data_IF_485694931510
#
_entry.id   IF_485694931510
#
_cell.length_a   1.000
_cell.length_b   1.000
_cell.length_c   1.000
_cell.angle_alpha   90.00
_cell.angle_beta   90.00
_cell.angle_gamma   90.00
#
_symmetry.space_group_name_H-M   'P 1'
#
loop_
_entity.id
_entity.type
_entity.pdbx_description
1 polymer ?
#
# COMPACT_ATOMS: atom_id res chain seq x y z
N UNK A 1 -11.59 21.87 24.10
CA UNK A 1 -9.79 21.66 23.69
C UNK A 1 -9.49 20.69 22.53
N UNK A 2 -9.71 21.55 21.43
CA UNK A 2 -9.72 21.01 20.03
C UNK A 2 -8.09 20.24 20.34
N UNK A 3 -7.95 18.85 19.75
CA UNK A 3 -6.85 18.00 19.27
C UNK A 3 -6.30 18.52 18.49
N UNK A 4 -5.20 19.36 18.07
CA UNK A 4 -5.07 19.57 17.00
C UNK A 4 -4.39 18.99 16.22
N UNK A 5 -3.95 18.86 14.85
CA UNK A 5 -3.95 17.76 14.17
C UNK A 5 -2.32 17.63 13.89
N UNK A 6 -1.91 15.93 13.85
CA UNK A 6 -0.61 15.77 14.22
C UNK A 6 -0.12 14.83 13.17
N UNK A 7 1.24 14.73 12.60
CA UNK A 7 0.97 13.64 11.61
C UNK A 7 2.41 12.29 12.29
N UNK A 8 1.77 11.62 11.73
CA UNK A 8 2.88 10.22 12.26
C UNK A 8 2.96 9.48 11.14
N UNK A 9 4.11 9.10 11.65
CA UNK A 9 4.89 8.13 10.63
C UNK A 9 5.29 7.00 11.04
N UNK A 10 5.03 5.63 10.40
CA UNK A 10 5.33 4.46 10.85
C UNK A 10 4.95 3.51 10.13
N UNK A 11 4.73 2.03 10.85
CA UNK A 11 4.43 0.94 10.00
C UNK A 11 3.13 -0.10 10.58
N UNK A 12 2.67 -0.38 9.48
CA UNK A 12 1.20 -1.51 9.95
C UNK A 12 1.47 -2.75 10.55
N UNK A 13 1.73 -2.83 11.70
CA UNK A 13 1.85 -4.05 12.11
C UNK A 13 0.95 -5.41 11.60
N UNK A 14 -0.40 -4.96 12.29
CA UNK A 14 -1.49 -5.63 12.42
C UNK A 14 -2.84 -4.87 11.52
N UNK A 15 -3.69 -5.23 10.71
CA UNK A 15 -4.68 -5.12 10.22
C UNK A 15 -5.93 -5.56 10.86
N UNK A 16 -6.35 -4.74 11.86
CA UNK A 16 -7.50 -4.89 13.14
C UNK A 16 -8.80 -5.48 12.63
N UNK A 17 -9.04 -4.68 11.31
CA UNK A 17 -10.58 -4.54 10.58
C UNK A 17 -10.15 -3.79 9.49
N UNK A 18 -10.79 -4.44 8.28
CA UNK A 18 -10.91 -3.74 6.82
C UNK A 18 -12.13 -4.07 6.28
N UNK A 19 -13.28 -2.84 6.14
CA UNK A 19 -14.03 -3.16 5.43
C UNK A 19 -13.79 -2.54 4.01
N UNK A 20 -13.37 -3.61 2.76
CA UNK A 20 -13.04 -3.11 1.52
C UNK A 20 -13.95 -2.16 1.01
N UNK A 21 -15.31 -2.02 0.83
CA UNK A 21 -16.41 -1.07 0.24
C UNK A 21 -15.85 0.17 0.78
N UNK A 22 -16.06 0.26 2.11
CA UNK A 22 -16.11 1.63 2.48
C UNK A 22 -14.68 2.53 2.76
N UNK A 23 -13.68 1.54 2.65
CA UNK A 23 -12.35 2.17 2.94
C UNK A 23 -12.25 2.08 4.50
N UNK A 24 -13.29 1.61 5.46
CA UNK A 24 -12.82 2.06 6.39
C UNK A 24 -11.95 0.70 7.18
N UNK A 25 -10.41 1.07 7.68
CA UNK A 25 -9.81 0.60 8.58
C UNK A 25 -9.08 0.66 9.70
N UNK A 26 -8.72 -0.56 10.76
CA UNK A 26 -8.90 0.12 11.69
C UNK A 26 -7.27 -1.02 11.94
N UNK A 27 -6.12 -0.04 11.98
CA UNK A 27 -4.97 -0.87 12.43
C UNK A 27 -4.26 -0.61 12.96
N UNK A 28 -3.19 -1.29 13.47
CA UNK A 28 -2.06 -1.28 14.52
C UNK A 28 -0.96 -0.74 13.72
N UNK A 29 -0.27 0.52 13.85
CA UNK A 29 0.78 1.07 13.32
C UNK A 29 1.39 1.10 14.50
N UNK A 30 2.69 0.57 14.16
CA UNK A 30 3.60 1.31 14.88
C UNK A 30 4.74 2.28 14.89
N UNK A 31 4.76 3.50 15.37
CA UNK A 31 5.43 4.42 14.86
C UNK A 31 6.59 4.32 14.82
N UNK A 32 7.33 4.95 14.24
CA UNK A 32 8.52 5.22 13.81
C UNK A 32 9.64 5.87 15.14
N UNK A 33 10.88 4.93 15.78
CA UNK A 33 11.54 5.05 17.10
C UNK A 33 10.80 4.51 17.90
N UNK A 34 9.15 4.25 18.06
CA UNK A 34 8.72 3.68 18.94
C UNK A 34 8.60 2.10 18.90
N UNK A 35 8.01 1.35 20.20
CA UNK A 35 8.26 -0.48 20.41
C UNK A 35 6.74 -0.59 20.21
N UNK A 36 5.87 0.26 20.72
CA UNK A 36 4.56 -0.22 21.44
C UNK A 36 3.61 0.67 20.21
N UNK A 37 2.48 -0.30 19.55
CA UNK A 37 1.56 0.31 18.12
C UNK A 37 0.39 0.94 18.86
N UNK A 38 0.19 1.62 18.56
CA UNK A 38 -1.25 3.05 18.37
C UNK A 38 -2.36 1.79 17.62
N UNK A 39 -3.57 2.37 17.84
CA UNK A 39 -4.59 1.67 16.73
C UNK A 39 -4.64 3.22 15.89
N UNK A 40 -4.99 3.20 14.53
CA UNK A 40 -5.40 4.31 13.45
C UNK A 40 -6.48 4.10 12.83
N UNK A 41 -7.11 4.80 12.75
CA UNK A 41 -8.50 4.70 12.21
C UNK A 41 -8.71 5.46 11.22
N UNK A 42 -9.41 5.39 9.56
CA UNK A 42 -9.85 5.99 9.05
C UNK A 42 -10.23 5.35 7.70
N UNK A 43 -10.15 6.03 6.35
CA UNK A 43 -9.88 5.49 4.97
C UNK A 43 -8.59 5.17 4.35
N UNK A 44 -8.62 3.68 4.29
CA UNK A 44 -7.41 3.22 3.71
C UNK A 44 -7.82 2.56 2.77
N UNK A 45 -7.46 2.80 1.15
CA UNK A 45 -7.81 1.81 0.47
C UNK A 45 -7.30 0.03 0.81
N UNK A 46 -5.95 -0.01 0.52
CA UNK A 46 -5.49 -1.39 0.77
C UNK A 46 -4.17 -1.44 1.50
N UNK A 47 -4.44 -1.12 2.98
CA UNK A 47 -3.91 -1.39 4.20
C UNK A 47 -3.09 -3.03 3.89
N UNK A 48 -1.63 -2.98 3.80
CA UNK A 48 -1.21 -4.26 4.00
C UNK A 48 0.21 -4.36 5.03
N UNK A 49 0.04 -5.29 5.85
CA UNK A 49 1.24 -5.73 6.78
C UNK A 49 2.51 -5.24 6.35
N UNK A 50 3.30 -4.44 7.44
CA UNK A 50 4.67 -4.21 6.84
C UNK A 50 5.05 -3.00 5.64
N UNK A 51 3.31 -2.25 5.61
CA UNK A 51 3.13 -0.97 4.62
C UNK A 51 3.94 0.31 5.79
N UNK A 52 4.43 1.13 5.46
CA UNK A 52 4.67 1.96 6.22
C UNK A 52 3.75 3.28 5.41
N UNK A 53 3.63 4.08 6.30
CA UNK A 53 2.73 4.94 6.34
C UNK A 53 2.57 6.53 6.98
N UNK A 54 2.63 7.25 6.54
CA UNK A 54 3.11 8.91 7.12
C UNK A 54 1.65 9.07 7.05
N UNK A 55 0.76 9.25 8.31
CA UNK A 55 -0.70 10.12 8.23
C UNK A 55 -0.73 11.20 9.20
N UNK A 56 -1.49 11.72 9.12
CA UNK A 56 -2.17 13.31 9.44
C UNK A 56 -3.41 13.52 9.72
N UNK A 57 -3.75 13.41 11.11
CA UNK A 57 -5.23 12.76 11.91
C UNK A 57 -4.72 13.54 13.23
N UNK A 58 -5.81 13.13 14.23
CA UNK A 58 -6.19 13.60 15.84
C UNK A 58 -6.21 12.25 16.48
N UNK A 59 -5.96 12.63 17.65
CA UNK A 59 -6.20 11.30 18.53
C UNK A 59 -7.98 11.65 18.51
N UNK A 60 -8.58 10.28 19.39
CA UNK A 60 -9.96 10.12 19.58
C UNK A 60 -10.30 9.57 20.38
N UNK A 61 -10.88 9.79 21.91
CA UNK A 61 -11.11 8.73 22.72
C UNK A 61 -12.47 7.79 22.36
N UNK A 62 -12.26 6.37 22.38
CA UNK A 62 -13.41 6.06 21.66
C UNK A 62 -14.28 5.09 22.82
N UNK A 63 -15.73 5.39 23.53
CA UNK A 63 -15.68 5.02 24.41
C UNK A 63 -15.74 3.15 24.77
N UNK A 64 -15.79 2.70 23.83
CA UNK A 64 -15.58 1.50 23.75
C UNK A 64 -14.68 0.65 23.54
N UNK A 65 -13.64 1.29 22.97
CA UNK A 65 -12.19 0.77 22.09
C UNK A 65 -10.90 1.72 23.04
N UNK A 66 -11.06 2.82 23.44
CA UNK A 66 -10.59 3.89 24.17
C UNK A 66 -9.80 4.48 23.07
N UNK A 67 -8.45 4.64 23.19
CA UNK A 67 -7.28 6.24 22.51
C UNK A 67 -7.45 5.25 21.29
N UNK A 68 -7.65 5.78 19.96
CA UNK A 68 -7.73 6.01 18.37
C UNK A 68 -7.23 7.34 17.70
N UNK A 69 -6.19 7.20 16.58
CA UNK A 69 -5.57 8.21 15.89
C UNK A 69 -6.63 8.27 14.44
N UNK A 70 -7.57 9.23 14.75
CA UNK A 70 -8.24 9.13 13.58
C UNK A 70 -7.59 9.90 12.66
N UNK A 71 -7.59 8.85 11.08
CA UNK A 71 -6.64 9.78 10.05
C UNK A 71 -7.75 10.46 9.10
N UNK A 72 -7.27 11.79 8.57
CA UNK A 72 -8.09 12.78 7.30
C UNK A 72 -7.25 12.56 6.26
N UNK A 73 -5.63 12.19 5.94
CA UNK A 73 -5.39 12.20 5.36
C UNK A 73 -3.85 11.03 5.33
N UNK A 74 -3.27 10.95 4.42
CA UNK A 74 -2.21 9.37 4.88
C UNK A 74 -1.39 9.78 2.93
N UNK A 75 -0.53 9.06 3.51
CA UNK A 75 0.79 8.63 2.19
C UNK A 75 1.37 7.77 2.45
N UNK A 76 1.48 6.46 1.74
CA UNK A 76 2.21 5.55 1.76
C UNK A 76 3.77 5.68 1.25
N UNK A 77 4.81 5.70 1.81
CA UNK A 77 5.99 5.79 1.94
C UNK A 77 7.02 4.58 1.91
N UNK A 78 8.07 4.27 1.36
CA UNK A 78 9.19 3.19 2.16
C UNK A 78 9.57 3.56 3.50
N UNK A 79 9.47 2.22 4.24
CA UNK A 79 9.97 2.44 5.50
C UNK A 79 11.26 3.55 5.52
N UNK A 80 11.46 3.98 6.53
CA UNK A 80 12.94 4.47 7.12
C UNK A 80 13.65 4.16 8.13
N UNK A 81 13.16 3.59 8.73
CA UNK A 81 14.15 2.74 10.04
C UNK A 81 14.45 1.20 9.60
N UNK A 82 15.61 0.83 9.76
CA UNK A 82 15.91 -0.43 9.45
C UNK A 82 14.79 -1.76 9.88
N UNK A 83 14.35 -1.65 11.26
CA UNK A 83 13.57 -2.85 11.69
C UNK A 83 12.36 -2.56 11.02
N UNK A 84 11.95 -1.45 10.57
CA UNK A 84 10.86 -1.82 9.43
C UNK A 84 11.14 -1.91 8.18
N UNK A 85 12.50 -1.74 7.61
CA UNK A 85 12.85 -2.06 6.27
C UNK A 85 12.91 -3.76 6.37
N UNK A 86 13.18 -4.35 7.63
CA UNK A 86 13.35 -6.10 7.66
C UNK A 86 11.72 -6.38 7.83
N UNK A 87 11.07 -5.77 8.77
CA UNK A 87 10.07 -6.33 8.24
C UNK A 87 9.14 -6.03 6.59
N UNK A 88 9.52 -5.04 6.23
CA UNK A 88 8.62 -4.93 4.76
C UNK A 88 9.53 -5.85 3.72
N UNK A 89 10.76 -6.23 3.70
CA UNK A 89 11.45 -7.24 2.60
C UNK A 89 10.87 -8.51 2.89
N UNK A 90 10.72 -8.81 4.37
CA UNK A 90 10.61 -9.79 4.90
C UNK A 90 8.97 -10.32 4.91
N UNK A 91 8.33 -9.45 3.78
CA UNK A 91 6.86 -9.75 4.27
C UNK A 91 6.42 -10.56 3.44
N UNK A 92 4.86 -10.79 2.98
CA UNK A 92 4.22 -11.89 1.69
C UNK A 92 4.11 -10.25 0.77
N UNK A 93 4.46 -8.98 0.68
CA UNK A 93 4.28 -8.65 -0.13
C UNK A 93 5.64 -8.22 -1.22
N UNK A 94 6.88 -8.62 -0.75
CA UNK A 94 8.22 -9.25 -0.93
C UNK A 94 7.97 -10.56 -0.98
N UNK A 95 7.47 -11.26 -1.88
CA UNK A 95 8.09 -12.82 -2.18
C UNK A 95 9.65 -13.22 -2.25
N UNK A 96 9.91 -14.22 -1.46
CA UNK A 96 11.18 -14.53 -1.47
C UNK A 96 12.54 -14.04 -0.88
N UNK A 97 12.31 -13.14 -0.30
CA UNK A 97 12.67 -12.20 0.95
C UNK A 97 12.64 -13.43 2.07
N UNK A 98 13.52 -13.96 3.21
CA UNK A 98 13.15 -14.18 4.60
C UNK A 98 13.57 -12.74 5.26
N UNK A 99 13.56 -13.21 6.23
CA UNK A 99 14.32 -12.66 7.43
C UNK A 99 15.61 -12.14 7.75
N UNK A 100 16.14 -13.02 7.47
CA UNK A 100 17.94 -13.24 7.14
C UNK A 100 18.22 -12.28 5.75
N UNK A 101 17.78 -12.70 4.98
CA UNK A 101 18.17 -11.81 3.82
C UNK A 101 17.97 -10.89 3.86
N UNK A 102 16.56 -10.22 4.58
CA UNK A 102 15.91 -8.65 4.59
C UNK A 102 16.88 -7.78 5.75
N UNK A 103 17.32 -8.49 6.77
CA UNK A 103 18.19 -8.31 7.89
C UNK A 103 19.65 -7.34 7.35
N UNK A 104 20.21 -8.85 6.31
CA UNK A 104 21.66 -8.24 5.76
C UNK A 104 21.66 -7.32 4.45
N UNK A 105 20.75 -7.49 4.03
CA UNK A 105 20.35 -6.35 2.59
C UNK A 105 20.39 -4.66 3.62
N UNK A 106 19.61 -4.69 4.54
CA UNK A 106 19.12 -3.53 5.29
C UNK A 106 20.78 -2.93 6.09
N UNK A 107 21.32 -4.05 7.08
CA UNK A 107 22.35 -3.63 7.12
C UNK A 107 23.78 -3.47 6.45
N UNK A 108 23.48 -4.03 5.40
CA UNK A 108 24.59 -3.19 4.04
C UNK A 108 24.08 -1.81 3.44
N UNK A 109 22.77 -1.46 3.17
CA UNK A 109 22.07 -0.05 2.69
C UNK A 109 21.11 0.47 3.03
N UNK A 110 20.84 0.29 4.51
CA UNK A 110 19.89 1.34 5.13
C UNK A 110 18.95 1.91 4.76
N UNK A 111 18.82 2.68 5.16
CA UNK A 111 18.00 3.81 4.24
C UNK A 111 17.54 3.58 2.80
N UNK A 112 18.67 3.08 2.12
CA UNK A 112 19.12 3.18 0.28
C UNK A 112 18.47 2.20 0.07
N UNK A 113 18.25 1.21 0.84
CA UNK A 113 17.60 -0.27 0.30
C UNK A 113 16.70 -0.76 -0.94
N UNK A 114 15.87 0.40 -0.50
CA UNK A 114 14.98 0.39 -1.75
C UNK A 114 15.39 0.93 -3.59
N UNK A 115 16.10 2.05 -2.85
CA UNK A 115 16.52 2.84 -4.19
C UNK A 115 17.34 2.40 -4.94
N UNK A 116 18.17 1.18 -4.04
CA UNK A 116 19.67 0.49 -4.85
C UNK A 116 18.79 -0.71 -5.64
N UNK A 117 18.10 -1.37 -4.68
CA UNK A 117 17.15 -2.49 -5.29
C UNK A 117 16.45 -2.34 -6.37
N UNK A 118 15.92 -0.96 -6.87
CA UNK A 118 14.93 -0.66 -8.01
C UNK A 118 16.20 -0.07 -8.78
N UNK A 119 17.13 0.89 -8.46
CA UNK A 119 18.02 1.78 -9.61
C UNK A 119 19.34 0.85 -9.81
N UNK A 120 20.15 0.01 -8.48
CA UNK A 120 21.16 -0.95 -8.48
C UNK A 120 21.44 -1.99 -8.13
N UNK A 121 20.04 -2.92 -8.85
CA UNK A 121 19.99 -4.13 -8.80
C UNK A 121 21.46 -4.69 -8.27
N UNK A 122 22.45 -4.76 -9.21
CA UNK A 122 23.20 -5.27 -9.14
C UNK A 122 24.43 -5.45 -8.04
N UNK A 123 24.25 -4.13 -7.37
CA UNK A 123 25.35 -4.01 -5.54
C UNK A 123 24.37 -4.67 -5.05
N UNK A 124 23.39 -5.33 -5.13
CA UNK A 124 23.06 -6.68 -4.08
C UNK A 124 23.33 -7.91 -3.53
N UNK A 125 24.53 -8.04 -5.02
CA UNK A 125 25.73 -9.22 -5.04
C UNK A 125 26.90 -8.54 -3.69
N UNK A 126 26.56 -7.51 -3.63
CA UNK A 126 27.70 -7.10 -1.89
C UNK A 126 26.64 -7.44 -1.30
N UNK A 127 25.75 -8.07 -0.71
CA UNK A 127 25.56 -8.61 0.50
C UNK A 127 25.50 -10.24 0.11
N UNK A 128 26.35 -10.74 1.51
CA UNK A 128 26.51 -12.10 1.71
C UNK A 128 25.91 -13.23 1.65
N UNK A 129 25.79 -13.97 0.74
CA UNK A 129 24.63 -15.05 0.16
C UNK A 129 23.65 -14.39 -0.87
N UNK A 130 23.65 -13.78 -1.20
CA UNK A 130 23.25 -13.07 -2.49
C UNK A 130 23.69 -13.02 -3.89
N UNK A 131 23.22 -13.90 -4.32
CA UNK A 131 24.00 -14.39 -6.09
C UNK A 131 22.94 -13.54 -7.17
N UNK A 132 23.63 -13.38 -8.46
CA UNK A 132 23.04 -12.83 -9.07
C UNK A 132 21.50 -13.08 -9.56
N UNK A 133 21.44 -14.21 -9.75
CA UNK A 133 20.19 -14.80 -9.61
C UNK A 133 19.03 -14.31 -8.65
N UNK A 134 19.91 -14.66 -7.29
CA UNK A 134 18.65 -13.75 -6.34
C UNK A 134 18.34 -12.27 -6.49
N UNK A 135 19.21 -11.69 -6.67
CA UNK A 135 19.81 -10.13 -6.82
C UNK A 135 18.10 -10.19 -7.84
N UNK A 136 18.34 -10.57 -9.05
CA UNK A 136 17.21 -10.35 -10.36
C UNK A 136 16.19 -10.38 -9.46
N UNK A 137 15.53 -11.43 -9.09
CA UNK A 137 14.77 -11.98 -8.38
C UNK A 137 14.00 -11.17 -7.27
N UNK A 138 14.70 -10.64 -6.53
CA UNK A 138 14.82 -9.28 -5.11
C UNK A 138 14.64 -8.44 -5.85
N UNK A 139 14.80 -7.61 -6.99
CA UNK A 139 14.70 -6.61 -7.88
C UNK A 139 13.38 -6.85 -8.56
N UNK A 140 13.42 -7.62 -9.13
CA UNK A 140 11.56 -8.21 -9.86
C UNK A 140 10.53 -7.96 -8.36
N UNK A 141 11.03 -8.64 -7.46
CA UNK A 141 9.57 -8.78 -6.61
C UNK A 141 9.24 -7.53 -6.15
N UNK A 142 10.39 -6.14 -5.65
CA UNK A 142 10.28 -5.29 -5.26
C UNK A 142 9.81 -4.48 -6.12
N UNK A 143 10.28 -4.33 -7.58
CA UNK A 143 9.78 -3.63 -8.28
C UNK A 143 8.07 -3.66 -8.84
N UNK A 144 7.86 -5.27 -8.85
CA UNK A 144 6.18 -5.56 -8.70
C UNK A 144 5.49 -4.71 -7.85
N UNK A 145 6.22 -4.75 -6.65
CA UNK A 145 5.20 -4.62 -5.24
C UNK A 145 5.27 -2.90 -6.02
N UNK A 146 6.07 -2.17 -5.66
CA UNK A 146 5.79 -1.03 -6.36
C UNK A 146 5.04 -0.34 -7.46
N UNK A 147 4.79 -1.32 -8.99
CA UNK A 147 4.46 -0.90 -9.71
C UNK A 147 2.76 -1.09 -9.61
N UNK A 148 2.34 -2.33 -8.92
CA UNK A 148 1.13 -2.91 -8.67
C UNK A 148 0.46 -1.69 -7.66
N UNK A 149 1.19 -1.02 -6.63
CA UNK A 149 0.86 -0.26 -5.87
C UNK A 149 0.58 1.29 -6.77
N UNK A 150 1.39 1.74 -7.57
CA UNK A 150 1.32 2.70 -8.53
C UNK A 150 0.01 2.41 -9.56
N UNK A 151 0.28 1.77 -10.07
CA UNK A 151 -1.33 1.15 -10.65
C UNK A 151 -2.54 1.32 -10.23
N UNK A 152 -2.83 0.96 -8.89
CA UNK A 152 -3.87 0.84 -8.11
C UNK A 152 -4.20 2.57 -7.90
N UNK A 153 -3.28 3.25 -7.42
CA UNK A 153 -3.19 4.62 -7.16
C UNK A 153 -3.82 5.52 -8.26
N UNK A 154 -3.17 4.63 -9.58
CA UNK A 154 -3.66 5.35 -10.80
C UNK A 154 -5.06 5.45 -11.34
N UNK A 155 -5.55 4.22 -10.68
CA UNK A 155 -6.91 3.66 -11.06
C UNK A 155 -7.85 4.36 -10.22
N UNK A 156 -7.30 4.74 -8.74
CA UNK A 156 -8.16 5.04 -7.92
C UNK A 156 -8.20 6.64 -8.20
N UNK A 157 -7.25 7.12 -8.22
CA UNK A 157 -7.48 8.39 -8.86
C UNK A 157 -8.33 9.00 -9.76
N UNK A 158 -8.38 8.02 -11.12
CA UNK A 158 -9.29 7.94 -11.95
C UNK A 158 -10.57 8.00 -11.88
N UNK A 159 -10.85 6.79 -11.24
CA UNK A 159 -12.26 6.74 -10.86
C UNK A 159 -13.13 7.57 -9.59
N UNK A 160 -12.10 8.42 -8.68
CA UNK A 160 -12.42 9.53 -7.79
C UNK A 160 -12.45 10.47 -8.59
N UNK A 161 -12.30 10.87 -9.79
CA UNK A 161 -12.30 12.01 -10.42
C UNK A 161 -13.45 11.83 -11.55
N UNK A 162 -13.96 10.87 -11.29
CA UNK A 162 -15.12 10.50 -12.05
C UNK A 162 -16.60 10.30 -11.26
N UNK A 163 -16.25 10.88 -10.13
CA UNK A 163 -17.28 10.33 -8.95
C UNK A 163 -17.35 9.25 -8.51
N UNK A 164 -16.62 8.00 -8.72
CA UNK A 164 -16.82 6.61 -7.79
C UNK A 164 -15.79 6.79 -6.66
N UNK A 165 -16.58 5.66 -6.20
CA UNK A 165 -15.87 5.46 -4.72
C UNK A 165 -15.23 4.07 -5.42
N UNK A 166 -14.77 3.94 -3.69
CA UNK A 166 -13.37 2.77 -3.87
C UNK A 166 -14.21 1.69 -4.02
N UNK A 167 -15.41 1.44 -3.86
CA UNK A 167 -16.15 -0.20 -4.31
C UNK A 167 -16.23 -0.30 -5.69
N UNK A 168 -15.93 0.37 -6.24
CA UNK A 168 -15.87 0.33 -8.02
C UNK A 168 -14.29 -0.37 -8.04
N UNK A 169 -13.37 0.64 -7.53
CA UNK A 169 -11.66 0.44 -8.20
C UNK A 169 -11.67 -0.74 -7.54
N UNK A 170 -11.88 -1.23 -6.39
CA UNK A 170 -11.51 -2.50 -5.45
C UNK A 170 -12.31 -3.76 -6.54
N UNK A 171 -13.50 -3.29 -7.01
CA UNK A 171 -14.28 -4.37 -8.16
C UNK A 171 -13.16 -4.90 -9.37
N UNK A 172 -12.94 -3.70 -9.59
CA UNK A 172 -12.45 -3.67 -11.17
C UNK A 172 -10.72 -4.34 -10.72
N UNK A 173 -9.72 -3.62 -9.75
CA UNK A 173 -8.86 -4.22 -9.71
C UNK A 173 -8.88 -5.75 -9.37
N UNK A 174 -9.49 -5.92 -8.13
CA UNK A 174 -9.95 -7.52 -8.05
C UNK A 174 -9.94 -8.50 -9.18
N UNK A 175 -10.54 -8.12 -10.35
CA UNK A 175 -10.51 -8.99 -11.46
C UNK A 175 -9.67 -8.92 -12.79
N UNK A 176 -8.97 -7.32 -12.36
CA UNK A 176 -8.21 -7.59 -13.79
C UNK A 176 -6.47 -6.98 -12.64
N UNK A 177 -6.30 -6.39 -11.69
CA UNK A 177 -5.16 -6.15 -10.71
C UNK A 177 -4.08 -5.06 -11.95
N UNK A 178 -3.23 -5.36 -12.12
CA UNK A 178 -2.23 -4.36 -12.56
C UNK A 178 -2.79 -3.67 -14.10
N UNK A 179 -3.55 -4.74 -15.01
CA UNK A 179 -4.26 -4.35 -15.80
C UNK A 179 -5.24 -3.51 -15.94
N UNK A 180 -5.56 -3.17 -14.75
CA UNK A 180 -7.40 -2.46 -14.34
C UNK A 180 -7.47 -0.81 -15.03
N UNK A 181 -6.35 -0.18 -14.81
CA UNK A 181 -6.07 1.09 -15.44
C UNK A 181 -6.40 1.03 -17.11
N UNK A 182 -5.49 0.17 -17.74
CA UNK A 182 -5.55 0.36 -19.12
C UNK A 182 -6.73 -0.27 -19.42
N UNK A 183 -7.91 -1.29 -18.75
CA UNK A 183 -8.55 -2.01 -19.25
C UNK A 183 -9.68 -0.74 -18.93
N UNK A 184 -9.64 0.07 -18.14
CA UNK A 184 -10.75 1.08 -17.72
C UNK A 184 -10.49 2.59 -18.99
N UNK A 185 -9.40 2.79 -19.26
CA UNK A 185 -9.19 3.77 -20.24
C UNK A 185 -9.31 3.03 -21.12
N UNK A 186 -9.30 2.32 -21.58
CA UNK A 186 -9.01 1.74 -23.27
C UNK A 186 -10.68 1.03 -23.95
N UNK A 187 -11.32 -0.08 -23.08
CA UNK A 187 -12.22 -0.15 -23.35
C UNK A 187 -13.10 -0.52 -21.95
N UNK A 188 -13.89 0.83 -21.44
CA UNK A 188 -14.28 0.49 -20.03
C UNK A 188 -15.84 -0.16 -20.16
N UNK A 189 -16.43 -0.76 -21.51
CA UNK A 189 -17.66 -1.49 -21.87
C UNK A 189 -17.46 -3.19 -21.29
N UNK A 190 -15.48 -3.43 -20.97
CA UNK A 190 -15.52 -4.92 -20.65
C UNK A 190 -16.29 -5.15 -19.19
N UNK A 191 -15.87 -4.17 -18.28
CA UNK A 191 -16.27 -4.04 -17.20
C UNK A 191 -17.60 -4.51 -16.89
N UNK A 192 -18.77 -4.13 -17.76
CA UNK A 192 -19.91 -3.98 -17.89
C UNK A 192 -19.89 -6.17 -17.35
N UNK A 193 -19.31 -6.26 -18.34
CA UNK A 193 -19.03 -7.57 -18.55
C UNK A 193 -18.94 -8.91 -17.77
N UNK A 194 -17.92 -8.73 -17.25
CA UNK A 194 -16.90 -9.36 -16.51
C UNK A 194 -16.15 -8.99 -15.21
N UNK A 195 -16.53 -7.73 -14.60
CA UNK A 195 -16.99 -7.10 -13.01
C UNK A 195 -17.88 -7.22 -12.98
N UNK A 196 -18.56 -8.54 -11.75
CA UNK A 196 -19.53 -8.55 -10.90
C UNK A 196 -19.93 -6.92 -10.35
N UNK A 197 -21.33 -6.49 -10.05
CA UNK A 197 -21.27 -4.99 -9.84
C UNK A 197 -21.23 -4.35 -10.50
N UNK A 198 -20.63 -4.07 -11.41
CA UNK A 198 -20.66 -3.17 -12.67
C UNK A 198 -21.41 -3.99 -13.87
N UNK A 199 -22.91 -2.54 -13.95
CA UNK A 199 -22.96 -2.75 -15.04
C UNK A 199 -22.97 -1.67 -16.54
N UNK A 200 -23.81 -1.94 -17.46
CA UNK A 200 -23.73 -0.66 -18.75
C UNK A 200 -23.55 0.10 -18.16
N UNK A 201 -24.68 0.51 -17.32
CA UNK A 201 -24.93 1.96 -16.87
C UNK A 201 -24.04 2.70 -16.38
N UNK A 202 -23.12 1.88 -15.29
CA UNK A 202 -21.47 2.22 -14.68
C UNK A 202 -20.72 2.50 -15.91
N UNK A 203 -20.42 1.39 -16.42
CA UNK A 203 -19.47 1.79 -17.85
C UNK A 203 -19.61 2.38 -18.50
N UNK A 204 -21.11 3.04 -19.08
CA UNK A 204 -21.26 4.14 -19.58
C UNK A 204 -21.24 5.26 -19.24
N UNK A 205 -20.52 5.24 -17.90
CA UNK A 205 -20.73 6.42 -16.99
C UNK A 205 -19.55 7.11 -17.21
N UNK A 206 -18.44 5.44 -16.79
CA UNK A 206 -16.95 5.82 -17.01
C UNK A 206 -16.69 6.21 -18.57
N UNK A 207 -16.98 5.75 -19.63
CA UNK A 207 -17.05 6.21 -21.05
C UNK A 207 -17.31 7.39 -20.84
N UNK A 208 -18.20 7.85 -20.62
CA UNK A 208 -18.58 9.24 -21.01
C UNK A 208 -17.44 10.14 -20.00
N UNK A 209 -17.07 9.77 -18.62
CA UNK A 209 -16.05 11.00 -18.44
C UNK A 209 -14.93 11.07 -18.49
N UNK A 210 -14.24 9.81 -19.37
CA UNK A 210 -13.23 10.13 -20.39
C UNK A 210 -13.07 10.87 -21.87
N UNK A 211 -14.21 11.40 -22.31
CA UNK A 211 -14.54 11.81 -23.43
C UNK A 211 -15.91 12.70 -23.21
#
# INVERSE_FOLDING_TARGET
>A
MDEKFRQISGTIEKIVFHNPETLFAVISLIPDGEIMPIIVVGEIPNPKVGQHLTVLGKWVEHRQYGRQFVIEKFEVSAPKSDDAMIRYLSSDLIRGIGPVYAARITKKFGSKCIDIILNNPERLTEVEGIGKKRAKMIAEAVRRAFSEQAALQRLAALLFDYGFGIGTVKRIWRKYGDKAFEIVKNNPYLLAEEVWGIGCATADRIARAQG
#
